data_IF_124633922789
#
_entry.id   IF_124633922789
#
_cell.length_a   1.000
_cell.length_b   1.000
_cell.length_c   1.000
_cell.angle_alpha   90.00
_cell.angle_beta   90.00
_cell.angle_gamma   90.00
#
_symmetry.space_group_name_H-M   'P 1'
#
loop_
_entity.id
_entity.type
_entity.pdbx_description
1 polymer ?
#
# COMPACT_ATOMS: atom_id res chain seq x y z
N UNK A 1 -20.19 -79.64 -32.21
CA UNK A 1 -18.74 -78.82 -32.51
C UNK A 1 -18.92 -77.28 -32.36
N UNK A 2 -18.21 -76.82 -31.62
CA UNK A 2 -18.50 -75.42 -31.56
C UNK A 2 -17.56 -74.11 -32.27
N UNK A 3 -18.11 -73.62 -33.10
CA UNK A 3 -17.15 -72.43 -34.10
C UNK A 3 -16.10 -71.85 -33.66
N UNK A 4 -15.31 -72.42 -33.81
CA UNK A 4 -13.93 -71.48 -33.02
C UNK A 4 -13.42 -70.15 -33.48
N UNK A 5 -14.36 -70.25 -35.01
CA UNK A 5 -14.26 -68.64 -35.13
C UNK A 5 -15.06 -67.49 -34.34
N UNK A 6 -15.86 -68.29 -33.83
CA UNK A 6 -16.62 -66.68 -32.68
C UNK A 6 -15.73 -66.75 -31.81
N UNK A 7 -15.32 -67.20 -31.25
CA UNK A 7 -14.34 -67.06 -29.72
C UNK A 7 -13.15 -66.41 -30.16
N UNK A 8 -12.28 -66.44 -31.61
CA UNK A 8 -11.09 -65.46 -32.21
C UNK A 8 -11.25 -63.68 -32.62
N UNK A 9 -12.84 -63.39 -32.64
CA UNK A 9 -13.46 -62.40 -33.14
C UNK A 9 -13.91 -61.58 -31.25
N UNK A 10 -14.47 -62.48 -30.38
CA UNK A 10 -14.57 -61.62 -29.42
C UNK A 10 -13.33 -61.44 -28.58
N UNK A 11 -12.30 -61.73 -28.61
CA UNK A 11 -11.08 -61.65 -28.48
C UNK A 11 -10.40 -60.18 -28.97
N UNK A 12 -10.73 -60.14 -29.88
CA UNK A 12 -10.09 -58.60 -30.87
C UNK A 12 -10.70 -57.69 -30.55
N UNK A 13 -12.23 -57.79 -30.51
CA UNK A 13 -12.72 -57.03 -30.12
C UNK A 13 -12.56 -56.27 -28.67
N UNK A 14 -12.23 -57.39 -27.24
CA UNK A 14 -11.72 -56.89 -25.73
C UNK A 14 -10.07 -56.32 -26.10
N UNK A 15 -10.00 -56.70 -27.00
CA UNK A 15 -8.26 -55.64 -27.28
C UNK A 15 -8.33 -54.66 -28.06
N UNK A 16 -9.18 -54.33 -28.60
CA UNK A 16 -9.58 -52.51 -29.02
C UNK A 16 -10.63 -52.17 -27.75
N UNK A 17 -11.21 -52.55 -27.35
CA UNK A 17 -11.97 -52.22 -25.90
C UNK A 17 -10.80 -51.48 -24.96
N UNK A 18 -9.65 -52.38 -24.95
CA UNK A 18 -8.55 -52.17 -23.43
C UNK A 18 -7.80 -51.01 -24.16
N UNK A 19 -7.39 -50.69 -25.43
CA UNK A 19 -6.69 -49.51 -26.13
C UNK A 19 -7.54 -48.37 -26.01
N UNK A 20 -8.27 -48.32 -26.45
CA UNK A 20 -9.17 -46.96 -26.35
C UNK A 20 -9.49 -46.64 -24.89
N UNK A 21 -9.74 -47.18 -23.88
CA UNK A 21 -9.81 -47.03 -22.37
C UNK A 21 -8.65 -46.23 -22.37
N UNK A 22 -7.88 -47.22 -22.75
CA UNK A 22 -6.26 -46.07 -22.13
C UNK A 22 -6.09 -45.11 -22.76
N UNK A 23 -6.39 -44.62 -24.37
CA UNK A 23 -6.06 -43.51 -24.81
C UNK A 23 -7.31 -42.51 -24.21
N UNK A 24 -8.30 -42.95 -24.01
CA UNK A 24 -9.41 -41.96 -23.22
C UNK A 24 -8.76 -41.55 -22.01
N UNK A 25 -7.91 -42.11 -20.85
CA UNK A 25 -7.72 -41.35 -19.54
C UNK A 25 -6.52 -41.00 -20.27
N UNK A 26 -5.49 -40.82 -20.81
CA UNK A 26 -4.78 -40.05 -21.24
C UNK A 26 -5.04 -38.97 -21.95
N UNK A 27 -6.07 -38.61 -22.64
CA UNK A 27 -6.82 -37.41 -22.79
C UNK A 27 -7.36 -36.59 -21.99
N UNK A 28 -8.30 -37.38 -21.16
CA UNK A 28 -8.46 -36.44 -19.76
C UNK A 28 -7.54 -35.58 -18.80
N UNK A 29 -6.50 -36.60 -18.33
CA UNK A 29 -5.40 -35.95 -17.99
C UNK A 29 -4.61 -35.05 -18.66
N UNK A 30 -4.57 -35.08 -20.14
CA UNK A 30 -3.89 -33.86 -20.63
C UNK A 30 -5.14 -32.83 -20.50
N UNK A 31 -6.40 -32.52 -21.15
CA UNK A 31 -7.70 -31.55 -20.95
C UNK A 31 -7.03 -30.79 -19.23
N UNK A 32 -6.78 -32.02 -18.41
CA UNK A 32 -6.97 -31.42 -16.97
C UNK A 32 -5.52 -30.73 -16.93
N UNK A 33 -4.22 -31.08 -17.53
CA UNK A 33 -3.21 -30.40 -17.40
C UNK A 33 -3.59 -28.43 -17.84
N UNK A 34 -3.64 -29.06 -19.21
CA UNK A 34 -4.08 -27.62 -20.12
C UNK A 34 -5.28 -26.54 -18.96
N UNK A 35 -6.50 -27.43 -18.59
CA UNK A 35 -7.53 -26.39 -17.69
C UNK A 35 -6.72 -25.72 -16.87
N UNK A 36 -5.57 -26.67 -15.86
CA UNK A 36 -4.81 -25.79 -14.92
C UNK A 36 -3.57 -24.73 -15.59
N UNK A 37 -3.39 -25.24 -16.42
CA UNK A 37 -1.95 -23.91 -16.98
C UNK A 37 -3.15 -22.65 -17.83
N UNK A 38 -4.16 -23.03 -18.05
CA UNK A 38 -4.55 -22.29 -18.57
C UNK A 38 -5.64 -21.11 -17.28
N UNK A 39 -5.81 -22.03 -16.25
CA UNK A 39 -6.59 -21.38 -14.84
C UNK A 39 -5.55 -20.65 -14.27
N UNK A 40 -4.17 -21.22 -14.18
CA UNK A 40 -3.03 -20.67 -13.26
C UNK A 40 -2.60 -18.85 -14.12
N UNK A 41 -2.42 -19.17 -15.45
CA UNK A 41 -2.23 -18.20 -15.87
C UNK A 41 -2.72 -17.02 -16.39
N UNK A 42 -4.10 -17.16 -16.85
CA UNK A 42 -4.73 -16.62 -17.06
C UNK A 42 -5.51 -15.84 -15.96
N UNK A 43 -6.03 -16.91 -15.16
CA UNK A 43 -7.22 -16.22 -13.76
C UNK A 43 -6.21 -16.05 -12.74
N UNK A 44 -4.93 -16.47 -12.48
CA UNK A 44 -4.20 -15.72 -11.42
C UNK A 44 -4.56 -13.96 -11.59
N UNK A 45 -5.16 -13.58 -10.60
CA UNK A 45 -4.80 -11.73 -10.72
C UNK A 45 -3.67 -11.86 -10.45
N UNK A 46 -2.85 -10.87 -10.82
CA UNK A 46 -1.42 -10.23 -10.90
C UNK A 46 -1.71 -9.27 -9.63
N UNK A 47 -1.69 -10.32 -8.39
CA UNK A 47 -1.43 -9.81 -7.05
C UNK A 47 0.08 -9.78 -6.43
N UNK A 48 1.30 -9.43 -7.16
CA UNK A 48 2.63 -9.31 -6.76
C UNK A 48 2.87 -9.06 -5.68
N UNK A 49 2.97 -9.86 -4.70
CA UNK A 49 3.20 -9.74 -3.27
C UNK A 49 4.25 -8.88 -2.83
N UNK A 50 5.19 -9.02 -3.53
CA UNK A 50 6.82 -8.16 -3.87
C UNK A 50 6.42 -6.75 -3.86
N UNK A 51 4.90 -6.26 -4.96
CA UNK A 51 4.75 -5.30 -4.50
C UNK A 51 4.48 -4.49 -3.51
N UNK A 52 3.50 -5.06 -2.58
CA UNK A 52 2.76 -4.87 -1.64
C UNK A 52 3.83 -4.40 -0.50
N UNK A 53 4.46 -5.34 -0.54
CA UNK A 53 6.05 -5.32 0.40
C UNK A 53 6.89 -4.28 0.21
N UNK A 54 7.19 -4.01 -0.54
CA UNK A 54 7.60 -2.80 -1.54
C UNK A 54 7.28 -1.20 -0.41
N UNK A 55 6.37 -0.84 -0.73
CA UNK A 55 5.40 -0.03 -0.51
C UNK A 55 5.06 0.04 0.88
N UNK A 56 4.86 -1.03 1.47
CA UNK A 56 4.95 -0.75 3.28
C UNK A 56 5.73 -0.08 3.82
N UNK A 57 7.42 -1.11 3.73
CA UNK A 57 8.33 -0.93 3.84
C UNK A 57 8.89 0.90 3.37
N UNK A 58 8.36 1.21 2.90
CA UNK A 58 8.12 2.58 1.77
C UNK A 58 7.54 3.55 2.49
N UNK A 59 5.86 3.10 2.63
CA UNK A 59 6.10 4.45 3.31
C UNK A 59 5.95 4.52 5.23
N UNK A 60 6.28 3.27 5.69
CA UNK A 60 6.62 3.69 7.30
C UNK A 60 7.73 4.39 7.37
N UNK A 61 8.87 4.04 6.37
CA UNK A 61 10.26 4.36 6.21
C UNK A 61 10.06 6.12 5.93
N UNK A 62 9.39 6.62 5.26
CA UNK A 62 8.90 7.65 4.81
C UNK A 62 8.22 8.42 5.77
N UNK A 63 7.49 7.93 6.56
CA UNK A 63 6.67 8.88 7.57
C UNK A 63 7.95 8.28 9.08
N UNK A 64 8.35 7.50 9.41
CA UNK A 64 9.58 7.35 10.38
C UNK A 64 11.02 8.53 10.22
N UNK A 65 11.16 8.88 8.60
CA UNK A 65 11.63 9.66 8.58
C UNK A 65 11.27 11.62 8.35
N UNK A 66 10.61 11.16 8.51
CA UNK A 66 9.41 12.51 8.59
C UNK A 66 9.20 12.92 9.83
N UNK A 67 8.91 11.93 10.66
CA UNK A 67 8.60 12.26 12.09
C UNK A 67 10.09 13.26 12.87
N UNK A 68 11.45 12.51 12.72
CA UNK A 68 12.83 12.66 12.45
C UNK A 68 13.32 13.88 12.01
N UNK A 69 12.52 14.42 10.87
CA UNK A 69 12.74 15.86 9.94
C UNK A 69 12.73 16.86 11.14
N UNK A 70 13.72 17.79 11.50
CA UNK A 70 13.64 19.20 11.33
C UNK A 70 12.49 20.10 11.40
N UNK A 71 11.44 20.95 12.21
CA UNK A 71 10.44 21.00 12.16
C UNK A 71 10.45 22.82 11.15
N UNK A 72 11.66 22.98 11.35
CA UNK A 72 12.28 24.72 11.01
C UNK A 72 11.26 25.55 11.74
N UNK A 73 10.65 25.19 12.73
CA UNK A 73 9.89 26.08 13.55
C UNK A 73 10.79 26.48 14.98
N UNK A 74 11.60 25.85 15.55
CA UNK A 74 12.16 26.15 16.40
C UNK A 74 13.60 24.65 16.30
N UNK A 75 14.56 25.71 16.60
CA UNK A 75 16.17 24.83 16.19
C UNK A 75 16.23 23.09 17.19
N UNK A 76 15.39 23.14 17.75
CA UNK A 76 15.37 21.52 18.51
C UNK A 76 13.98 21.01 18.78
N UNK A 77 12.98 21.31 17.55
CA UNK A 77 11.84 20.59 17.61
C UNK A 77 11.67 20.17 15.96
N UNK A 78 11.54 18.71 16.25
CA UNK A 78 11.06 18.16 14.98
C UNK A 78 9.97 18.37 15.21
N UNK A 79 9.09 17.29 13.75
CA UNK A 79 7.90 17.08 12.61
C UNK A 79 7.24 16.08 14.08
N UNK A 80 7.59 15.31 14.48
CA UNK A 80 6.92 14.41 15.96
C UNK A 80 6.36 15.38 16.85
N UNK A 81 7.51 16.27 17.30
CA UNK A 81 7.05 17.36 18.32
C UNK A 81 5.78 18.06 18.53
N UNK A 82 5.52 18.70 16.76
CA UNK A 82 4.51 19.43 16.71
C UNK A 82 3.22 18.55 16.37
N UNK A 83 3.37 17.46 16.09
CA UNK A 83 2.49 16.57 15.59
C UNK A 83 1.99 16.46 17.13
N UNK A 84 2.15 15.83 18.26
CA UNK A 84 1.87 15.41 19.17
C UNK A 84 1.54 16.84 20.06
N UNK A 85 1.86 17.58 19.43
CA UNK A 85 1.64 19.24 20.48
C UNK A 85 0.34 19.84 19.89
N UNK A 86 0.25 19.84 18.58
CA UNK A 86 -1.28 19.61 17.57
C UNK A 86 -2.53 18.63 18.34
N UNK A 87 -2.42 17.25 18.64
CA UNK A 87 -2.95 16.80 19.47
C UNK A 87 -3.25 17.17 20.56
N UNK A 88 -2.43 17.76 21.44
CA UNK A 88 -2.13 17.92 22.94
C UNK A 88 -3.75 19.42 22.80
N UNK A 89 -3.62 19.77 21.33
CA UNK A 89 -4.00 21.31 21.26
C UNK A 89 -3.49 22.28 21.94
N UNK A 90 -2.04 22.18 22.39
CA UNK A 90 -0.88 23.34 22.13
C UNK A 90 -0.26 24.49 21.12
N UNK A 91 -0.82 25.04 21.16
CA UNK A 91 0.07 26.42 20.07
C UNK A 91 1.20 26.08 20.40
N UNK A 92 2.39 25.85 19.78
CA UNK A 92 3.76 26.31 19.36
C UNK A 92 3.84 27.51 18.36
N UNK A 93 4.45 28.09 19.34
CA UNK A 93 4.60 29.87 18.50
C UNK A 93 6.10 30.14 17.98
N UNK A 94 6.21 29.55 16.80
CA UNK A 94 7.66 29.39 16.11
C UNK A 94 8.47 30.99 16.34
N UNK A 95 8.94 31.36 17.27
CA UNK A 95 9.66 32.67 17.87
C UNK A 95 10.71 33.21 17.02
N UNK A 96 11.39 32.44 16.61
CA UNK A 96 12.86 32.55 15.80
C UNK A 96 12.74 33.20 14.32
N UNK A 97 13.61 34.80 13.95
CA UNK A 97 13.47 35.40 12.73
C UNK A 97 14.43 34.73 12.09
N UNK A 98 14.50 33.59 12.15
CA UNK A 98 15.93 32.80 11.43
C UNK A 98 14.87 31.87 10.41
N UNK A 99 13.67 31.32 10.04
CA UNK A 99 13.26 30.43 9.48
C UNK A 99 12.77 30.62 8.53
N UNK A 100 12.47 31.54 7.92
CA UNK A 100 11.32 31.69 6.81
C UNK A 100 11.99 31.71 5.61
N UNK A 101 13.52 31.34 5.03
CA UNK A 101 13.85 31.38 3.73
C UNK A 101 15.09 30.65 2.89
N UNK A 102 15.74 29.70 4.01
CA UNK A 102 16.35 28.93 3.56
C UNK A 102 16.27 27.63 3.68
N UNK A 103 14.91 27.15 4.26
CA UNK A 103 14.74 25.55 4.67
C UNK A 103 13.81 25.00 3.75
N UNK A 104 13.18 25.79 3.33
CA UNK A 104 11.66 25.42 1.94
C UNK A 104 12.09 26.40 0.83
N UNK A 105 11.95 26.02 0.27
CA UNK A 105 12.19 26.33 -1.70
C UNK A 105 10.22 26.68 -1.55
N UNK A 106 9.81 26.05 -1.28
CA UNK A 106 8.26 26.28 -1.41
C UNK A 106 7.61 27.95 -0.74
N UNK A 107 7.81 28.96 -2.02
CA UNK A 107 6.83 29.89 -1.59
C UNK A 107 5.43 30.07 -0.89
N UNK A 108 4.56 28.94 -0.55
CA UNK A 108 3.98 28.59 0.73
C UNK A 108 4.00 28.50 1.91
N UNK A 109 5.26 28.36 2.14
CA UNK A 109 6.14 28.37 3.61
C UNK A 109 6.69 29.58 4.05
N UNK A 110 6.81 30.35 3.21
CA UNK A 110 6.73 31.96 3.84
C UNK A 110 5.91 32.67 4.72
N UNK A 111 6.66 32.90 5.82
CA UNK A 111 6.43 33.64 7.23
C UNK A 111 5.23 32.22 7.84
N UNK A 112 6.27 31.00 8.25
CA UNK A 112 5.92 30.44 9.21
C UNK A 112 5.61 30.73 11.01
N UNK A 113 4.72 31.32 11.35
CA UNK A 113 3.99 32.15 12.43
C UNK A 113 3.47 30.90 13.97
N UNK A 114 3.15 30.01 13.29
CA UNK A 114 2.38 28.74 13.98
C UNK A 114 3.18 27.46 13.64
N UNK A 115 3.22 26.47 15.13
CA UNK A 115 3.71 25.00 15.12
C UNK A 115 2.50 24.86 13.89
N UNK A 116 1.54 24.79 13.52
CA UNK A 116 0.66 24.26 12.51
C UNK A 116 1.19 24.72 11.17
N UNK A 117 1.51 25.93 10.92
CA UNK A 117 2.17 25.95 9.72
C UNK A 117 3.56 25.48 9.18
N UNK A 118 4.19 25.42 10.37
CA UNK A 118 5.12 24.36 10.00
C UNK A 118 4.92 23.21 9.98
N UNK A 119 4.13 22.47 10.44
CA UNK A 119 3.31 21.34 10.54
C UNK A 119 2.88 20.83 8.97
N UNK A 120 2.22 22.10 8.42
CA UNK A 120 1.45 21.98 6.98
C UNK A 120 2.69 22.16 6.08
N UNK A 121 4.02 22.51 6.17
CA UNK A 121 4.72 22.88 5.15
C UNK A 121 5.87 21.89 5.27
N UNK A 122 6.17 21.68 6.33
CA UNK A 122 6.86 20.35 6.75
C UNK A 122 6.28 18.85 6.03
N UNK A 123 4.88 18.81 5.96
CA UNK A 123 4.70 17.90 5.22
C UNK A 123 4.58 17.88 4.22
N UNK A 124 3.95 18.61 3.33
CA UNK A 124 3.82 18.81 2.21
C UNK A 124 5.46 19.19 1.46
N UNK A 125 6.33 19.29 1.71
CA UNK A 125 8.22 19.20 1.17
C UNK A 125 8.40 18.18 1.35
N UNK A 126 8.45 17.11 2.40
CA UNK A 126 8.46 15.82 2.54
C UNK A 126 7.48 15.28 1.22
N UNK A 127 5.86 15.35 1.20
CA UNK A 127 5.19 14.86 -0.12
C UNK A 127 5.38 15.21 -1.19
N UNK A 128 6.30 15.97 -1.59
CA UNK A 128 6.53 17.09 -2.91
C UNK A 128 6.80 16.06 -3.62
N UNK A 129 8.28 15.39 -3.85
CA UNK A 129 8.65 14.48 -4.25
C UNK A 129 7.56 13.35 -4.82
N UNK A 130 6.73 13.05 -3.90
CA UNK A 130 6.14 11.87 -4.36
C UNK A 130 4.95 12.61 -5.26
N UNK A 131 4.47 13.95 -5.04
CA UNK A 131 4.13 14.84 -6.18
C UNK A 131 4.89 14.79 -7.72
N UNK A 132 5.72 14.82 -7.73
CA UNK A 132 6.89 14.88 -8.76
C UNK A 132 6.75 13.35 -9.52
N UNK A 133 6.87 12.74 -8.84
CA UNK A 133 6.77 11.60 -9.63
C UNK A 133 5.58 10.93 -9.89
N UNK A 134 4.48 11.75 -9.34
CA UNK A 134 2.94 11.40 -10.47
C UNK A 134 3.15 10.10 -9.35
N UNK A 135 3.20 10.26 -8.28
CA UNK A 135 2.79 8.46 -7.52
C UNK A 135 1.17 9.40 -6.61
N UNK A 136 0.13 9.16 -6.97
CA UNK A 136 -1.01 9.15 -6.12
C UNK A 136 -0.36 9.15 -4.38
N UNK A 137 -1.22 9.56 -3.62
CA UNK A 137 -1.02 9.08 -2.45
C UNK A 137 -2.22 9.53 -1.24
N UNK A 138 -2.35 9.19 -0.16
CA UNK A 138 -3.06 9.27 0.78
C UNK A 138 -2.50 9.60 2.04
N UNK A 139 -2.22 11.17 2.81
CA UNK A 139 -1.30 11.03 4.05
C UNK A 139 -2.88 11.26 5.17
N UNK A 140 -2.67 10.56 6.08
CA UNK A 140 -3.51 11.01 7.39
C UNK A 140 -3.13 11.42 8.83
N UNK A 141 -3.63 11.86 9.18
CA UNK A 141 -3.31 11.98 10.70
C UNK A 141 -4.34 12.05 11.39
N UNK A 142 -4.75 11.21 12.80
CA UNK A 142 -5.75 10.78 13.20
C UNK A 142 -5.56 10.50 14.97
N UNK A 143 -6.09 11.10 16.13
CA UNK A 143 -5.75 10.16 16.88
C UNK A 143 -7.56 10.41 17.57
N UNK A 144 -7.43 8.81 17.96
CA UNK A 144 -9.21 8.26 17.98
C UNK A 144 -9.92 8.55 17.07
N UNK A 145 -11.31 9.42 16.95
CA UNK A 145 -12.06 10.38 15.96
C UNK A 145 -11.82 10.97 15.51
N UNK A 146 -11.20 11.99 15.80
CA UNK A 146 -10.33 13.01 15.23
C UNK A 146 -9.40 13.07 14.33
N UNK A 147 -9.42 13.56 13.30
CA UNK A 147 -8.63 13.93 11.98
C UNK A 147 -7.90 15.23 12.24
N UNK A 148 -6.80 15.07 12.14
CA UNK A 148 -5.52 16.61 12.21
C UNK A 148 -4.86 17.14 11.14
N UNK A 149 -4.58 16.17 10.13
CA UNK A 149 -4.18 16.01 8.45
C UNK A 149 -4.84 15.02 7.84
N UNK A 150 -4.91 15.96 6.45
CA UNK A 150 -5.88 14.62 5.71
C UNK A 150 -5.76 15.48 4.39
N UNK A 151 -4.49 15.05 3.60
CA UNK A 151 -4.16 15.38 1.99
C UNK A 151 -3.94 14.42 1.73
N UNK A 152 -4.33 14.33 0.31
CA UNK A 152 -4.28 13.33 -0.70
C UNK A 152 -4.01 14.16 -2.28
N UNK A 153 -2.93 13.21 -2.57
CA UNK A 153 -2.58 13.64 -4.07
C UNK A 153 -3.18 12.42 -4.98
N UNK A 154 -4.19 13.15 -6.09
CA UNK A 154 -4.24 12.21 -6.72
C UNK A 154 -4.67 12.78 -8.49
N UNK A 155 -3.74 11.84 -9.41
CA UNK A 155 -3.12 12.26 -10.44
C UNK A 155 -3.78 10.80 -11.69
N UNK A 156 -4.49 11.32 -12.48
CA UNK A 156 -5.06 9.52 -13.16
C UNK A 156 -5.90 8.86 -12.53
N UNK A 157 -6.34 8.00 -13.08
CA UNK A 157 -7.85 6.76 -12.70
C UNK A 157 -6.67 5.66 -11.92
N UNK A 158 -6.82 5.49 -10.26
CA UNK A 158 -6.41 4.52 -9.50
C UNK A 158 -6.68 2.96 -10.01
N UNK A 159 -5.68 2.91 -10.98
CA UNK A 159 -5.68 1.29 -11.18
C UNK A 159 -4.80 0.55 -10.11
N UNK A 160 -5.05 0.82 -8.94
CA UNK A 160 -4.69 1.04 -7.31
C UNK A 160 -5.24 -0.70 -7.47
N UNK A 161 -4.85 -2.02 -6.65
CA UNK A 161 -5.77 -2.63 -5.88
C UNK A 161 -6.63 -2.03 -4.04
N UNK A 162 -7.76 -2.83 -4.30
CA UNK A 162 -8.30 -2.37 -3.18
C UNK A 162 -7.25 -2.32 -1.92
N UNK A 163 -7.19 -1.29 -1.33
CA UNK A 163 -6.93 -0.95 0.19
C UNK A 163 -6.26 -1.79 0.62
N UNK A 164 -4.53 -1.58 0.17
CA UNK A 164 -3.37 -2.47 0.95
C UNK A 164 -3.63 -2.41 2.44
N UNK A 165 -3.00 -3.84 3.21
CA UNK A 165 -3.47 -3.85 4.70
C UNK A 165 -2.17 -2.25 5.01
N UNK A 166 -2.11 -1.72 4.85
CA UNK A 166 -1.33 -0.31 5.61
C UNK A 166 -1.61 -0.48 6.53
N UNK A 167 -0.49 -1.01 7.98
CA UNK A 167 -0.67 -0.44 9.41
C UNK A 167 -0.25 1.20 9.50
N UNK A 168 -0.65 2.16 10.46
CA UNK A 168 -0.53 2.77 10.98
C UNK A 168 0.70 3.02 11.53
N UNK A 169 1.87 4.11 11.25
CA UNK A 169 2.67 4.49 12.67
C UNK A 169 2.49 5.12 13.48
N UNK A 170 2.22 4.42 15.03
CA UNK A 170 1.34 4.94 16.41
C UNK A 170 2.46 5.30 16.94
N UNK A 171 2.00 6.28 17.64
CA UNK A 171 2.88 7.62 18.15
C UNK A 171 2.15 7.89 19.95
N UNK A 172 2.61 6.91 20.86
CA UNK A 172 1.76 7.84 22.02
C UNK A 172 2.06 9.31 22.42
N UNK A 173 0.80 9.82 22.82
CA UNK A 173 0.71 10.98 23.19
C UNK A 173 0.96 11.54 24.74
N UNK A 174 1.73 11.41 25.28
CA UNK A 174 1.76 11.79 26.81
C UNK A 174 1.68 13.47 26.62
N UNK A 175 0.92 13.90 28.41
CA UNK A 175 0.55 12.71 29.10
C UNK A 175 -1.14 11.73 29.04
N UNK A 176 -1.47 12.23 27.69
CA UNK A 176 -2.99 11.46 27.42
C UNK A 176 -2.84 10.44 27.10
N UNK A 177 -4.05 9.57 27.40
CA UNK A 177 -3.99 8.54 26.81
C UNK A 177 -4.30 8.30 25.26
N UNK A 178 -4.60 9.14 24.40
CA UNK A 178 -4.56 9.08 22.93
C UNK A 178 -3.32 8.45 22.46
N UNK A 179 -3.70 8.08 21.32
CA UNK A 179 -2.55 7.13 20.34
C UNK A 179 -2.73 8.08 19.04
N UNK A 180 -1.76 8.74 18.43
CA UNK A 180 -1.41 9.22 17.42
C UNK A 180 -1.40 7.84 16.32
N UNK A 181 -2.35 8.14 14.98
CA UNK A 181 -2.06 6.73 13.90
C UNK A 181 -2.03 7.81 13.09
N UNK A 182 -0.73 7.88 12.08
CA UNK A 182 -0.40 8.37 11.22
C UNK A 182 0.05 7.69 9.81
N UNK A 183 -0.63 7.57 8.55
CA UNK A 183 -1.08 7.26 7.66
C UNK A 183 -0.47 7.59 6.44
N UNK A 184 0.54 7.15 5.80
CA UNK A 184 0.58 7.45 4.15
C UNK A 184 0.45 6.21 3.07
N UNK A 185 -0.58 5.88 2.43
CA UNK A 185 -0.79 5.14 1.49
C UNK A 185 -0.36 5.73 0.23
N UNK A 186 0.21 4.73 -0.72
CA UNK A 186 1.25 5.17 -1.90
C UNK A 186 0.14 4.21 -3.16
N UNK A 187 -0.03 4.43 -4.04
CA UNK A 187 -0.65 3.66 -4.95
C UNK A 187 -1.96 3.38 -4.58
N UNK A 188 -2.91 3.65 -3.96
CA UNK A 188 -4.11 3.40 -3.27
C UNK A 188 -4.96 4.04 -2.40
N UNK A 189 -6.22 3.92 -1.99
CA UNK A 189 -6.56 4.45 -1.10
C UNK A 189 -6.22 3.76 0.51
N UNK A 190 -6.20 4.94 1.33
CA UNK A 190 -5.81 4.25 3.02
C UNK A 190 -7.44 3.53 2.85
N UNK A 191 -7.40 2.31 4.08
CA UNK A 191 -8.40 2.11 4.61
C UNK A 191 -9.41 2.49 4.85
N UNK A 192 -10.59 2.89 5.05
CA UNK A 192 -11.72 3.59 5.27
C UNK A 192 -11.77 3.40 6.52
N UNK A 193 -11.43 3.85 7.95
CA UNK A 193 -11.37 4.25 8.73
C UNK A 193 -12.83 5.23 9.31
#
# INVERSE_FOLDING_TARGET
MINKNKQNFKRRVKRAQTEIMGLMIIVVILSMIILFVVSVVFFKPKDDPLSSFIQKDLSTSIVSAMLKTDSGCTKDTTMEDLFIDAVRGNTITCKDEILSQTYYENPSCENIITGQDALNCGVSQILMPLQQMMRPYHFMVKAGPTFYFNESFRQGDFYGSKSMDVTPYTLPVYPTDKVLEIWLCIGGECPNI
#
